data_IF_217856741953
#
_entry.id   IF_217856741953
#
_cell.length_a   1.000
_cell.length_b   1.000
_cell.length_c   1.000
_cell.angle_alpha   90.00
_cell.angle_beta   90.00
_cell.angle_gamma   90.00
#
_symmetry.space_group_name_H-M   'P 1'
#
loop_
_entity.id
_entity.type
_entity.pdbx_description
1 polymer ?
#
# COMPACT_ATOMS: atom_id res chain seq x y z
N UNK A 1 6.82 -8.05 97.35
CA UNK A 1 6.05 -8.75 97.20
C UNK A 1 4.66 -9.16 96.12
N UNK A 2 4.18 -10.14 96.10
CA UNK A 2 3.19 -10.84 95.73
C UNK A 2 1.86 -9.29 95.75
N UNK A 3 0.67 -9.42 94.59
CA UNK A 3 0.39 -9.69 93.66
C UNK A 3 -0.97 -9.20 92.94
N UNK A 4 -1.21 -8.77 92.19
CA UNK A 4 -2.10 -9.43 90.72
C UNK A 4 -2.72 -8.47 89.60
N UNK A 5 -2.98 -9.50 88.67
CA UNK A 5 -3.95 -8.65 87.23
C UNK A 5 -4.24 -7.47 87.07
N UNK A 6 -4.86 -7.08 86.25
CA UNK A 6 -5.11 -7.33 84.73
C UNK A 6 -6.45 -6.51 83.75
N UNK A 7 -6.15 -6.65 82.25
CA UNK A 7 -7.49 -5.55 81.80
C UNK A 7 -7.51 -4.48 81.97
N UNK A 8 -7.96 -3.69 80.85
CA UNK A 8 -7.70 -4.43 79.15
C UNK A 8 -8.00 -2.78 78.20
N UNK A 9 -7.99 -3.17 77.08
CA UNK A 9 -8.02 -1.79 76.39
C UNK A 9 -8.87 -0.43 75.75
N UNK A 10 -8.50 0.73 75.55
CA UNK A 10 -8.58 1.74 74.68
C UNK A 10 -7.81 2.48 73.38
N UNK A 11 -7.54 2.33 72.53
CA UNK A 11 -7.10 3.69 72.17
C UNK A 11 -8.17 4.03 70.75
N UNK A 12 -7.83 5.39 70.49
CA UNK A 12 -8.78 5.34 69.32
C UNK A 12 -8.21 6.06 67.96
N UNK A 13 -8.35 4.94 66.81
CA UNK A 13 -7.68 5.18 65.25
C UNK A 13 -8.51 5.90 64.22
N UNK A 14 -8.12 6.78 64.21
CA UNK A 14 -8.72 8.12 63.13
C UNK A 14 -8.59 7.05 61.86
N UNK A 15 -9.31 6.45 60.59
CA UNK A 15 -9.43 6.50 59.66
C UNK A 15 -9.42 7.55 58.99
N UNK A 16 -8.45 8.07 58.32
CA UNK A 16 -8.83 9.13 56.85
C UNK A 16 -9.53 8.55 55.51
N UNK A 17 -10.30 8.65 55.23
CA UNK A 17 -10.67 8.08 53.91
C UNK A 17 -10.43 8.94 52.88
N UNK A 18 -9.02 8.55 52.27
CA UNK A 18 -8.60 8.33 51.30
C UNK A 18 -8.98 8.19 50.09
N UNK A 19 -9.90 8.41 49.15
CA UNK A 19 -10.78 8.57 48.18
C UNK A 19 -9.91 8.65 47.02
N UNK A 20 -9.53 7.05 46.69
CA UNK A 20 -8.35 7.13 45.01
C UNK A 20 -9.07 7.27 44.09
N UNK A 21 -9.32 8.15 43.28
CA UNK A 21 -9.88 8.07 41.99
C UNK A 21 -8.85 7.19 40.97
N UNK A 22 -9.25 6.05 41.17
CA UNK A 22 -8.64 5.19 39.84
C UNK A 22 -8.99 5.40 38.86
N UNK A 23 -8.68 6.26 38.15
CA UNK A 23 -8.86 6.51 36.56
C UNK A 23 -9.06 5.17 35.58
N UNK A 24 -9.83 4.52 35.67
CA UNK A 24 -9.71 2.86 35.02
C UNK A 24 -9.93 3.72 33.71
N UNK A 25 -9.17 3.73 32.66
CA UNK A 25 -9.04 3.46 31.51
C UNK A 25 -10.05 1.97 30.92
N UNK A 26 -10.63 2.04 30.30
CA UNK A 26 -11.76 1.20 29.52
C UNK A 26 -10.69 0.29 28.89
N UNK A 27 -10.78 -0.82 29.17
CA UNK A 27 -10.09 -1.69 28.17
C UNK A 27 -10.29 -2.05 26.89
N UNK A 28 -8.76 -1.18 25.99
CA UNK A 28 -9.39 -1.00 24.75
C UNK A 28 -9.85 -2.11 24.04
N UNK A 29 -10.96 -1.60 23.44
CA UNK A 29 -11.49 -2.97 23.07
C UNK A 29 -10.74 -3.70 21.90
N UNK A 30 -11.06 -4.98 21.90
CA UNK A 30 -10.54 -5.84 21.50
C UNK A 30 -10.72 -5.49 19.71
N UNK A 31 -9.63 -5.30 19.12
CA UNK A 31 -9.27 -4.84 17.67
C UNK A 31 -9.30 -5.76 16.90
N UNK A 32 -10.91 -5.87 16.62
CA UNK A 32 -11.43 -6.78 15.65
C UNK A 32 -12.77 -6.34 15.03
N UNK A 33 -12.76 -7.20 13.85
CA UNK A 33 -14.41 -6.73 13.29
C UNK A 33 -15.52 -7.31 13.99
N UNK A 34 -16.75 -6.99 14.33
CA UNK A 34 -17.95 -7.78 14.81
C UNK A 34 -18.52 -8.48 13.86
N UNK A 35 -18.13 -8.72 12.92
CA UNK A 35 -18.80 -9.33 11.37
C UNK A 35 -17.88 -9.58 10.58
N UNK A 36 -16.92 -10.60 10.46
CA UNK A 36 -15.95 -10.09 9.44
C UNK A 36 -16.48 -11.84 8.22
N UNK A 37 -16.82 -11.61 7.08
CA UNK A 37 -16.51 -12.87 5.99
C UNK A 37 -15.01 -12.90 5.20
N UNK A 38 -14.67 -13.81 4.99
CA UNK A 38 -13.24 -14.30 4.26
C UNK A 38 -13.81 -15.31 2.94
N UNK A 39 -13.60 -15.14 1.62
CA UNK A 39 -13.79 -15.62 0.41
C UNK A 39 -12.68 -15.63 -0.48
N UNK A 40 -12.53 -16.59 -1.07
CA UNK A 40 -11.60 -16.43 -2.36
C UNK A 40 -12.18 -15.76 -3.19
N UNK A 41 -11.65 -15.20 -4.00
CA UNK A 41 -11.83 -13.73 -4.89
C UNK A 41 -12.16 -15.14 -5.85
N UNK A 42 -13.45 -14.79 -7.22
CA UNK A 42 -13.85 -15.11 -8.40
C UNK A 42 -12.72 -14.69 -9.98
N UNK A 43 -12.56 -15.33 -10.69
CA UNK A 43 -11.68 -14.90 -11.56
C UNK A 43 -12.00 -13.92 -12.08
N UNK A 44 -11.13 -12.65 -12.30
CA UNK A 44 -11.34 -11.56 -13.19
C UNK A 44 -12.28 -12.01 -14.41
N UNK A 45 -13.17 -11.23 -14.83
CA UNK A 45 -13.43 -11.12 -16.05
C UNK A 45 -13.25 -9.61 -17.18
N UNK A 46 -11.88 -9.51 -17.50
CA UNK A 46 -10.92 -8.41 -18.54
C UNK A 46 -12.70 -8.01 -19.63
N UNK A 47 -13.04 -8.80 -20.17
CA UNK A 47 -14.38 -7.86 -21.29
C UNK A 47 -15.33 -7.64 -20.35
N UNK A 48 -15.65 -7.84 -19.11
CA UNK A 48 -16.66 -7.20 -18.30
C UNK A 48 -16.36 -6.17 -18.05
N UNK A 49 -14.82 -5.74 -17.48
CA UNK A 49 -14.16 -5.00 -16.77
C UNK A 49 -13.72 -3.79 -17.67
N UNK A 50 -13.46 -3.92 -19.17
CA UNK A 50 -13.31 -3.11 -19.92
C UNK A 50 -14.82 -2.35 -20.31
N UNK A 51 -15.92 -3.60 -20.38
CA UNK A 51 -17.46 -2.61 -20.44
C UNK A 51 -17.77 -1.71 -19.28
N UNK A 52 -17.73 -2.22 -18.17
CA UNK A 52 -17.69 -1.16 -16.85
C UNK A 52 -17.19 0.04 -16.67
N UNK A 53 -15.73 -0.02 -17.29
CA UNK A 53 -14.92 1.53 -17.48
C UNK A 53 -15.25 2.19 -19.00
N UNK A 54 -15.62 1.32 -19.91
CA UNK A 54 -16.38 2.30 -20.74
C UNK A 54 -17.84 2.75 -20.97
N UNK A 55 -18.75 2.57 -19.76
CA UNK A 55 -19.77 2.90 -19.08
C UNK A 55 -19.80 3.85 -18.19
N UNK A 56 -18.19 4.17 -17.74
CA UNK A 56 -18.26 4.85 -16.35
C UNK A 56 -17.96 4.47 -15.20
N UNK A 57 -18.18 3.34 -15.13
CA UNK A 57 -18.21 2.36 -14.11
C UNK A 57 -16.67 1.77 -13.33
N UNK A 58 -16.04 2.19 -12.63
CA UNK A 58 -15.03 2.22 -11.94
C UNK A 58 -15.26 0.56 -10.80
N UNK A 59 -14.72 -0.38 -11.05
CA UNK A 59 -14.72 -1.61 -10.70
C UNK A 59 -14.31 -1.75 -9.03
N UNK A 60 -14.98 -2.11 -8.13
CA UNK A 60 -14.71 -1.56 -7.05
C UNK A 60 -13.80 -2.75 -6.32
N UNK A 61 -12.47 -2.87 -6.82
CA UNK A 61 -11.39 -3.32 -6.36
C UNK A 61 -10.57 -2.91 -5.62
N UNK A 62 -10.06 -3.72 -4.82
CA UNK A 62 -8.96 -2.75 -3.29
C UNK A 62 -9.66 -2.71 -2.42
N UNK A 63 -8.95 -2.18 -1.14
CA UNK A 63 -9.29 -1.29 -0.19
C UNK A 63 -10.37 -0.57 -0.17
N UNK A 64 -11.92 -0.40 0.51
CA UNK A 64 -13.04 0.43 0.24
C UNK A 64 -13.18 0.64 1.85
N UNK A 65 -12.55 1.01 3.18
CA UNK A 65 -12.76 1.69 4.35
C UNK A 65 -13.77 3.09 4.47
N UNK A 66 -14.70 2.75 5.28
CA UNK A 66 -15.82 3.79 5.89
C UNK A 66 -16.01 3.71 7.32
N UNK A 67 -16.57 4.66 7.78
CA UNK A 67 -17.00 4.67 9.19
C UNK A 67 -17.79 3.24 9.79
N UNK A 68 -17.77 2.47 9.22
CA UNK A 68 -18.76 1.16 9.99
C UNK A 68 -18.71 -0.34 8.82
N UNK A 69 -17.43 -0.26 7.75
CA UNK A 69 -17.25 -0.91 6.84
C UNK A 69 -16.26 -0.71 6.30
N UNK A 70 -15.73 -2.27 6.63
CA UNK A 70 -13.85 -2.46 5.47
C UNK A 70 -14.23 -3.94 4.50
N UNK A 71 -13.82 -3.03 3.84
CA UNK A 71 -14.55 -4.17 2.19
C UNK A 71 -13.02 -4.11 1.46
N UNK A 72 -12.37 -5.30 1.51
CA UNK A 72 -11.15 -5.71 0.44
C UNK A 72 -11.67 -6.57 -0.98
N UNK A 73 -11.60 -6.35 -1.91
CA UNK A 73 -12.02 -6.73 -3.07
C UNK A 73 -10.73 -7.04 -3.89
N UNK A 74 -10.75 -7.97 -4.33
CA UNK A 74 -10.04 -9.05 -5.68
C UNK A 74 -8.49 -8.39 -5.10
N UNK A 75 -8.36 -8.98 -4.28
CA UNK A 75 -7.11 -8.70 -3.29
C UNK A 75 -6.32 -9.83 -2.53
N UNK A 76 -4.91 -10.11 -3.84
CA UNK A 76 -3.55 -10.83 -2.96
C UNK A 76 -3.46 -10.71 -1.71
N UNK A 77 -3.74 -12.47 -1.17
CA UNK A 77 -3.32 -11.88 0.27
C UNK A 77 -1.98 -11.55 0.86
N UNK A 78 -0.55 -11.68 0.02
CA UNK A 78 0.41 -10.30 0.32
C UNK A 78 -0.15 -8.84 0.33
N UNK A 79 -1.09 -8.23 -0.68
CA UNK A 79 -1.59 -7.32 -0.54
C UNK A 79 -2.58 -6.84 0.65
N UNK A 80 -3.23 -7.60 1.39
CA UNK A 80 -3.88 -7.73 2.52
C UNK A 80 -3.05 -7.55 3.70
N UNK A 81 -1.95 -8.60 3.70
CA UNK A 81 -0.99 -8.51 5.01
C UNK A 81 -0.03 -7.24 4.77
N UNK A 82 0.14 -6.66 3.30
CA UNK A 82 1.07 -5.01 2.96
C UNK A 82 0.14 -3.76 3.66
N UNK A 83 -1.59 -4.06 3.93
CA UNK A 83 -2.60 -3.49 4.30
C UNK A 83 -2.51 -3.31 6.13
N UNK A 84 -2.09 -4.86 6.61
CA UNK A 84 -2.49 -5.13 7.77
C UNK A 84 -0.91 -4.50 8.44
N UNK A 85 0.10 -4.86 8.30
CA UNK A 85 1.44 -3.99 8.76
C UNK A 85 1.97 -2.81 7.93
N UNK A 86 1.25 -2.08 7.57
CA UNK A 86 1.42 -1.11 7.25
C UNK A 86 2.96 -0.62 6.09
N UNK A 87 3.22 -1.65 5.70
CA UNK A 87 4.53 -2.30 4.64
C UNK A 87 4.12 -2.12 3.01
N UNK A 88 5.00 -2.28 2.28
CA UNK A 88 4.64 -2.40 0.90
C UNK A 88 4.75 -3.64 -0.06
N UNK A 89 3.84 -4.38 -0.82
CA UNK A 89 4.02 -5.75 -0.77
C UNK A 89 5.56 -6.16 -1.30
N UNK A 90 6.73 -5.07 -2.03
CA UNK A 90 7.66 -5.74 -2.17
C UNK A 90 8.50 -5.72 -0.93
N UNK A 91 8.39 -5.50 0.08
CA UNK A 91 8.78 -5.82 1.54
C UNK A 91 8.49 -7.09 2.38
N UNK A 92 7.30 -7.80 1.52
CA UNK A 92 7.20 -8.98 2.47
C UNK A 92 8.02 -10.39 1.72
N UNK A 93 8.52 -10.76 2.70
CA UNK A 93 8.91 -12.21 2.36
C UNK A 93 8.55 -13.34 2.62
N UNK A 94 8.33 -14.08 1.62
CA UNK A 94 7.05 -15.29 1.89
C UNK A 94 6.64 -16.25 0.61
N UNK A 95 5.90 -16.81 0.73
CA UNK A 95 5.53 -17.89 -0.50
C UNK A 95 5.02 -17.74 -1.72
N UNK A 96 5.42 -17.51 -2.82
CA UNK A 96 5.06 -16.80 -3.83
C UNK A 96 3.64 -16.78 -4.35
N UNK A 97 3.21 -17.64 -3.98
CA UNK A 97 1.22 -17.64 -3.79
C UNK A 97 0.36 -16.77 -3.09
N UNK A 98 0.93 -16.07 -2.20
CA UNK A 98 0.90 -14.99 -1.78
C UNK A 98 0.55 -13.62 -2.64
N UNK A 99 1.13 -13.65 -3.94
CA UNK A 99 0.84 -12.70 -4.89
C UNK A 99 -0.12 -13.10 -5.99
N UNK A 100 -0.39 -14.24 -5.85
CA UNK A 100 -1.51 -14.94 -6.65
C UNK A 100 -2.85 -15.18 -6.36
N UNK A 101 -3.06 -15.54 -5.13
CA UNK A 101 -4.20 -16.08 -4.32
C UNK A 101 -5.26 -14.50 -3.94
N UNK A 102 -5.90 -14.68 -4.50
CA UNK A 102 -7.43 -13.39 -3.81
C UNK A 102 -8.23 -13.83 -2.87
N UNK A 103 -8.58 -12.69 -2.51
CA UNK A 103 -9.45 -12.85 -1.77
C UNK A 103 -10.74 -11.57 -1.06
N UNK A 104 -11.63 -12.07 -1.37
CA UNK A 104 -12.56 -11.12 -0.95
C UNK A 104 -12.94 -11.02 0.68
N UNK A 105 -12.77 -10.27 1.30
CA UNK A 105 -13.30 -9.79 2.47
C UNK A 105 -14.20 -8.57 2.97
N UNK A 106 -15.24 -8.82 3.73
CA UNK A 106 -16.26 -7.85 3.85
C UNK A 106 -16.30 -7.57 5.62
N UNK A 107 -16.24 -7.20 6.22
CA UNK A 107 -16.43 -6.91 7.41
C UNK A 107 -16.82 -5.51 7.93
N UNK A 108 -17.02 -5.44 9.43
CA UNK A 108 -18.11 -4.60 10.17
C UNK A 108 -17.44 -3.93 11.31
N UNK A 109 -16.98 -2.49 11.10
CA UNK A 109 -16.59 -1.58 12.74
C UNK A 109 -16.95 -2.02 13.37
N UNK A 110 -16.94 -2.40 15.10
CA UNK A 110 -17.65 -1.85 16.19
C UNK A 110 -17.47 -0.29 16.34
N UNK A 111 -18.68 -0.04 17.03
CA UNK A 111 -19.11 1.05 17.57
C UNK A 111 -17.66 1.49 18.21
N UNK A 112 -17.34 3.12 17.69
CA UNK A 112 -16.72 3.48 18.37
C UNK A 112 -14.94 3.30 17.56
N UNK A 113 -15.05 2.17 16.51
CA UNK A 113 -13.94 2.34 15.57
C UNK A 113 -13.87 3.30 14.76
N UNK A 114 -12.29 3.50 13.99
CA UNK A 114 -11.82 4.41 12.73
C UNK A 114 -11.74 3.84 11.62
N UNK A 115 -11.39 4.40 10.90
CA UNK A 115 -10.94 4.06 9.11
C UNK A 115 -9.02 3.45 10.17
N UNK A 116 -8.92 3.86 10.68
CA UNK A 116 -7.54 3.86 11.05
C UNK A 116 -7.08 2.58 12.25
N UNK A 117 -8.20 2.00 12.53
CA UNK A 117 -8.19 0.85 13.39
C UNK A 117 -7.92 -0.23 12.32
N UNK A 118 -9.37 0.00 11.42
CA UNK A 118 -9.12 -1.36 10.71
C UNK A 118 -7.82 -2.10 9.72
N UNK A 119 -6.33 -1.59 9.94
CA UNK A 119 -5.70 -2.53 9.41
C UNK A 119 -4.85 -3.31 11.01
N UNK A 120 -4.86 -2.57 12.01
CA UNK A 120 -5.04 -3.67 13.31
C UNK A 120 -6.01 -4.43 13.39
N UNK A 121 -7.28 -4.10 12.78
CA UNK A 121 -8.43 -5.57 12.78
C UNK A 121 -8.15 -6.36 11.91
N UNK A 122 -7.60 -5.90 10.36
CA UNK A 122 -7.37 -6.69 9.76
C UNK A 122 -5.98 -7.88 9.94
N UNK A 123 -5.48 -7.28 10.48
CA UNK A 123 -3.79 -8.02 11.20
C UNK A 123 -4.46 -9.03 11.97
N UNK A 124 -5.17 -8.94 13.17
CA UNK A 124 -6.19 -10.00 13.71
C UNK A 124 -6.82 -10.89 12.83
N UNK A 125 -7.88 -10.43 12.46
CA UNK A 125 -8.19 -11.46 10.98
C UNK A 125 -7.73 -12.27 10.57
N UNK A 126 -6.73 -11.87 9.82
CA UNK A 126 -5.32 -12.40 9.23
C UNK A 126 -4.97 -13.22 10.03
N UNK A 127 -4.36 -13.08 11.07
CA UNK A 127 -4.00 -14.24 12.34
C UNK A 127 -4.74 -15.49 12.92
N UNK A 128 -5.95 -14.96 12.38
CA UNK A 128 -6.64 -15.82 12.76
C UNK A 128 -7.62 -17.11 11.37
N UNK A 129 -7.76 -16.28 10.93
CA UNK A 129 -8.48 -17.08 9.21
C UNK A 129 -7.21 -17.70 8.44
N UNK A 130 -6.18 -17.39 8.62
CA UNK A 130 -4.97 -17.53 7.64
C UNK A 130 -3.77 -17.83 9.11
N UNK A 131 -4.21 -18.05 10.33
CA UNK A 131 -2.90 -18.67 10.91
C UNK A 131 -1.81 -17.83 10.94
N UNK A 132 -2.27 -16.51 10.20
CA UNK A 132 -0.59 -15.61 9.78
C UNK A 132 0.15 -15.64 11.20
N UNK A 133 1.33 -16.18 10.65
CA UNK A 133 2.12 -15.22 11.40
C UNK A 133 3.38 -14.77 10.93
N UNK A 134 4.06 -13.64 11.45
CA UNK A 134 5.53 -13.28 10.60
C UNK A 134 6.27 -11.91 11.67
N UNK A 135 7.16 -11.41 11.67
CA UNK A 135 7.99 -10.70 12.38
C UNK A 135 8.78 -9.71 10.91
N UNK A 136 9.63 -9.01 11.88
CA UNK A 136 10.29 -7.74 11.19
C UNK A 136 11.93 -8.25 11.42
N UNK A 137 12.41 -7.95 9.93
CA UNK A 137 13.59 -8.15 10.06
C UNK A 137 14.30 -7.42 9.16
N UNK A 138 16.03 -6.83 9.31
CA UNK A 138 16.75 -6.59 8.17
C UNK A 138 17.92 -7.02 7.77
N UNK A 139 18.03 -7.86 6.58
CA UNK A 139 18.98 -8.28 6.09
C UNK A 139 19.86 -7.89 4.70
N UNK A 140 20.77 -7.82 4.80
CA UNK A 140 21.40 -7.50 3.52
C UNK A 140 21.20 -8.12 2.30
N UNK A 141 20.44 -7.00 1.35
CA UNK A 141 19.42 -7.70 0.07
C UNK A 141 20.69 -6.87 -0.93
N UNK A 142 19.98 -7.87 -2.23
CA UNK A 142 20.33 -6.78 -3.44
C UNK A 142 18.93 -5.81 -3.65
N UNK A 143 19.69 -4.92 -4.02
CA UNK A 143 18.62 -3.17 -4.45
C UNK A 143 19.60 -2.71 -5.47
N UNK A 144 17.90 -1.97 -5.82
CA UNK A 144 19.32 -0.47 -6.90
C UNK A 144 19.37 0.51 -5.97
N UNK A 145 20.32 1.43 -5.68
CA UNK A 145 20.45 2.36 -5.10
C UNK A 145 20.54 3.71 -6.44
N UNK A 146 19.23 4.22 -5.38
CA UNK A 146 19.31 5.69 -6.65
C UNK A 146 20.30 6.24 -6.28
N UNK A 147 21.34 7.09 -6.97
CA UNK A 147 22.32 8.19 -6.57
C UNK A 147 22.37 8.91 -7.44
N UNK A 148 23.20 10.30 -7.03
CA UNK A 148 23.57 11.40 -8.33
C UNK A 148 24.10 10.95 -8.94
N UNK A 149 23.88 11.10 -10.70
CA UNK A 149 24.24 10.67 -11.84
C UNK A 149 25.41 11.68 -12.00
N UNK A 150 26.29 11.21 -13.13
CA UNK A 150 27.78 12.07 -13.88
C UNK A 150 27.34 13.23 -13.67
N UNK A 151 27.21 14.66 -13.33
CA UNK A 151 27.09 16.04 -13.63
C UNK A 151 25.93 16.61 -12.89
N UNK A 152 25.71 15.57 -11.62
CA UNK A 152 24.79 16.00 -10.36
C UNK A 152 23.53 15.90 -10.83
N UNK A 153 22.88 15.91 -10.14
CA UNK A 153 20.98 16.20 -9.91
C UNK A 153 20.53 17.74 -10.72
N UNK A 154 19.75 17.41 -11.43
CA UNK A 154 18.88 18.19 -12.46
C UNK A 154 17.61 18.45 -11.86
N UNK A 155 17.38 18.04 -10.57
CA UNK A 155 15.87 18.09 -9.91
C UNK A 155 15.65 19.45 -9.82
N UNK A 156 14.27 20.17 -9.83
CA UNK A 156 14.00 21.56 -9.30
C UNK A 156 13.34 20.99 -7.56
N UNK A 157 14.42 21.74 -7.29
CA UNK A 157 13.47 21.91 -5.60
C UNK A 157 12.12 22.82 -5.63
N UNK A 158 11.37 22.41 -4.50
CA UNK A 158 9.88 22.72 -4.62
C UNK A 158 10.00 23.00 -2.87
N UNK A 159 9.89 24.56 -3.40
CA UNK A 159 9.28 25.62 -1.45
C UNK A 159 7.48 25.30 -0.91
N UNK A 160 7.10 24.42 -1.69
CA UNK A 160 5.71 24.31 -1.79
C UNK A 160 5.26 23.40 -0.48
N UNK A 161 4.74 23.81 0.43
CA UNK A 161 4.45 22.79 2.06
C UNK A 161 2.89 22.31 1.94
N UNK A 162 3.06 20.78 1.84
CA UNK A 162 2.18 20.20 1.83
C UNK A 162 0.99 20.57 2.55
N UNK A 163 -0.66 20.36 2.10
CA UNK A 163 -1.46 20.83 2.39
C UNK A 163 -2.43 19.58 2.65
N UNK A 164 -3.18 19.37 3.84
CA UNK A 164 -4.17 18.47 4.01
C UNK A 164 -5.24 18.27 3.49
N UNK A 165 -5.83 17.19 3.04
CA UNK A 165 -6.89 16.94 1.58
C UNK A 165 -8.44 17.23 2.69
N UNK A 166 -8.88 18.35 2.51
CA UNK A 166 -10.44 18.11 3.15
C UNK A 166 -11.15 17.11 2.29
N UNK A 167 -11.91 16.44 2.75
CA UNK A 167 -12.51 15.02 2.50
C UNK A 167 -13.91 15.64 2.37
N UNK A 168 -14.25 16.53 2.77
CA UNK A 168 -15.56 17.16 2.82
C UNK A 168 -15.82 18.16 2.13
N UNK A 169 -14.95 18.93 1.56
CA UNK A 169 -15.19 19.65 0.43
C UNK A 169 -16.05 19.40 -0.55
N UNK A 170 -16.91 19.79 -1.14
CA UNK A 170 -17.59 19.73 -2.67
C UNK A 170 -17.27 19.23 -3.77
N UNK A 171 -17.53 17.96 -4.43
CA UNK A 171 -16.64 17.63 -5.58
C UNK A 171 -17.40 18.96 -6.73
N UNK A 172 -15.84 19.00 -7.43
CA UNK A 172 -16.50 19.78 -8.65
C UNK A 172 -16.84 18.55 -9.70
N UNK A 173 -17.94 18.61 -10.66
CA UNK A 173 -18.28 17.95 -12.02
C UNK A 173 -16.74 16.94 -12.49
N UNK A 174 -15.93 17.81 -12.73
CA UNK A 174 -14.84 17.01 -13.10
C UNK A 174 -13.56 16.03 -12.01
N UNK A 175 -14.40 16.09 -10.82
CA UNK A 175 -13.54 15.36 -9.53
C UNK A 175 -14.41 14.04 -9.44
N UNK A 176 -13.18 13.39 -8.39
CA UNK A 176 -14.05 12.19 -7.82
C UNK A 176 -13.27 12.41 -6.18
N UNK A 177 -13.63 11.37 -5.27
CA UNK A 177 -13.02 10.99 -4.21
C UNK A 177 -12.93 9.61 -4.88
N UNK A 178 -10.95 9.39 -3.98
CA UNK A 178 -10.80 7.90 -4.07
C UNK A 178 -10.51 7.33 -2.59
N UNK A 179 -11.34 6.58 -2.12
CA UNK A 179 -10.70 6.00 -0.67
C UNK A 179 -9.75 4.93 -1.22
N UNK A 180 -8.20 4.99 -0.84
CA UNK A 180 -7.27 4.11 -0.50
C UNK A 180 -6.92 3.33 0.91
N UNK A 181 -6.21 2.79 1.07
CA UNK A 181 -5.52 2.11 2.30
C UNK A 181 -4.55 3.03 3.08
N UNK A 182 -4.11 4.50 2.05
CA UNK A 182 -3.24 5.43 2.59
C UNK A 182 -4.10 6.42 2.66
N UNK A 183 -5.52 6.57 2.56
CA UNK A 183 -6.14 7.38 3.27
C UNK A 183 -6.94 8.00 1.55
N UNK A 184 -7.70 9.00 1.75
CA UNK A 184 -8.32 9.71 0.75
C UNK A 184 -7.47 10.22 -0.37
N UNK A 185 -8.05 10.45 -1.69
CA UNK A 185 -7.42 11.15 -3.05
C UNK A 185 -8.19 11.74 -3.91
N UNK A 186 -7.99 12.77 -4.21
CA UNK A 186 -9.28 13.88 -4.83
C UNK A 186 -8.62 13.86 -6.22
N UNK A 187 -9.25 12.59 -7.14
CA UNK A 187 -8.59 13.32 -8.83
C UNK A 187 -9.39 14.27 -9.03
N UNK A 188 -9.08 14.81 -9.95
CA UNK A 188 -9.50 15.75 -10.67
C UNK A 188 -9.41 15.40 -12.43
N UNK A 189 -9.86 14.98 -13.25
CA UNK A 189 -9.54 15.09 -14.92
C UNK A 189 -9.66 16.38 -15.57
N UNK A 190 -8.47 16.55 -16.01
CA UNK A 190 -8.22 18.13 -16.56
C UNK A 190 -8.68 18.37 -17.95
N UNK A 191 -9.04 19.29 -18.56
CA UNK A 191 -9.22 19.35 -20.13
C UNK A 191 -8.27 19.17 -20.73
N UNK A 192 -6.82 19.33 -20.52
CA UNK A 192 -5.78 18.38 -21.63
C UNK A 192 -6.04 17.24 -21.59
N UNK A 193 -6.60 16.34 -20.75
CA UNK A 193 -6.70 14.70 -20.91
C UNK A 193 -6.05 14.26 -19.77
N UNK A 194 -5.41 15.28 -19.04
CA UNK A 194 -4.37 14.49 -17.80
C UNK A 194 -5.40 14.35 -16.70
N UNK A 195 -5.01 13.33 -15.72
CA UNK A 195 -5.65 13.18 -14.10
C UNK A 195 -4.56 14.13 -13.21
N UNK A 196 -5.10 14.87 -12.52
CA UNK A 196 -4.42 15.87 -11.34
C UNK A 196 -4.78 14.45 -9.77
N UNK A 197 -3.95 14.14 -9.35
CA UNK A 197 -4.30 13.06 -8.25
C UNK A 197 -3.68 13.89 -7.26
N UNK A 198 -4.52 14.60 -6.20
CA UNK A 198 -3.99 15.19 -4.97
C UNK A 198 -4.55 13.86 -4.19
N UNK A 199 -2.81 14.01 -2.96
CA UNK A 199 -3.30 13.19 -1.96
C UNK A 199 -2.94 13.98 -0.64
N UNK A 200 -3.27 15.01 -0.72
CA UNK A 200 -2.76 15.89 0.50
C UNK A 200 -1.53 16.15 1.22
N UNK A 201 -1.10 15.47 2.31
CA UNK A 201 -0.35 15.61 2.69
C UNK A 201 0.93 14.40 2.12
N UNK A 202 0.93 13.62 1.15
CA UNK A 202 1.65 12.88 0.48
C UNK A 202 1.65 13.35 -0.73
N UNK A 203 1.26 14.75 -1.08
CA UNK A 203 1.27 15.66 -2.09
C UNK A 203 0.64 15.54 -3.38
N UNK A 204 1.29 16.05 -4.47
CA UNK A 204 0.42 16.07 -5.87
C UNK A 204 0.82 15.23 -7.05
N UNK A 205 0.48 14.46 -7.66
CA UNK A 205 0.61 13.94 -8.89
C UNK A 205 -0.16 13.92 -10.52
N UNK A 206 0.15 14.36 -11.32
CA UNK A 206 -0.47 14.83 -12.58
C UNK A 206 -0.11 13.49 -13.37
N UNK A 207 -0.89 12.93 -13.64
CA UNK A 207 -0.82 11.66 -14.92
C UNK A 207 -1.35 11.79 -16.18
N UNK A 208 -0.82 12.28 -17.46
CA UNK A 208 -0.50 12.01 -18.65
C UNK A 208 -0.85 11.48 -20.09
N UNK A 209 -1.64 10.58 -20.32
CA UNK A 209 -1.78 9.66 -21.29
C UNK A 209 -1.75 10.04 -23.09
N UNK A 210 -0.61 10.00 -23.20
CA UNK A 210 0.40 10.35 -24.74
C UNK A 210 -0.52 9.11 -25.94
N UNK A 211 -1.75 9.79 -26.57
CA UNK A 211 -2.10 8.87 -27.58
C UNK A 211 -1.44 8.43 -28.42
N UNK A 212 0.28 9.15 -29.38
CA UNK A 212 0.51 8.88 -30.20
C UNK A 212 2.08 7.83 -30.00
N UNK A 213 3.12 7.75 -28.90
CA UNK A 213 3.37 6.83 -27.93
C UNK A 213 2.98 6.23 -27.43
N UNK A 214 1.49 6.54 -26.95
CA UNK A 214 0.68 5.47 -25.80
C UNK A 214 1.83 5.10 -24.26
N UNK A 215 2.43 6.05 -24.38
CA UNK A 215 3.21 6.36 -23.01
C UNK A 215 2.05 6.73 -21.81
N UNK A 216 2.55 6.95 -20.40
CA UNK A 216 1.99 7.69 -19.55
C UNK A 216 3.31 8.50 -18.76
N UNK A 217 3.10 10.05 -19.46
CA UNK A 217 3.87 10.65 -18.27
C UNK A 217 3.16 11.39 -16.71
N UNK A 218 4.29 10.56 -15.89
CA UNK A 218 3.60 10.83 -14.83
C UNK A 218 4.53 12.02 -13.80
N UNK A 219 3.88 13.31 -13.70
CA UNK A 219 4.88 14.63 -13.41
C UNK A 219 4.56 14.84 -11.21
N UNK A 220 5.01 14.98 -10.85
CA UNK A 220 4.89 15.05 -9.27
C UNK A 220 5.58 16.36 -8.66
N UNK A 221 4.86 17.13 -7.89
CA UNK A 221 5.52 18.13 -7.56
C UNK A 221 6.50 18.30 -6.33
N UNK A 222 6.00 17.48 -5.15
CA UNK A 222 6.86 17.73 -3.92
C UNK A 222 6.64 16.28 -3.40
N UNK A 223 8.34 15.96 -3.93
CA UNK A 223 8.46 14.37 -3.65
C UNK A 223 10.06 14.13 -2.87
N UNK A 224 10.14 13.64 -1.70
CA UNK A 224 11.49 13.07 -0.85
C UNK A 224 11.79 12.22 -1.70
N UNK A 225 13.05 11.95 -1.97
CA UNK A 225 14.29 11.06 -2.87
C UNK A 225 13.67 9.45 -2.35
N UNK A 226 13.69 9.69 -0.71
CA UNK A 226 12.97 8.28 -0.17
C UNK A 226 11.56 8.08 -1.05
N UNK A 227 10.76 9.09 -0.74
CA UNK A 227 9.63 8.79 -1.65
C UNK A 227 9.37 8.40 -2.98
N UNK A 228 10.49 9.06 -3.74
CA UNK A 228 10.76 8.67 -5.16
C UNK A 228 11.39 7.18 -5.21
N UNK A 229 12.50 6.62 -4.14
CA UNK A 229 12.85 5.57 -4.26
C UNK A 229 11.41 4.65 -4.08
N UNK A 230 10.72 4.81 -3.14
CA UNK A 230 9.31 4.01 -2.54
C UNK A 230 8.59 3.86 -4.22
N UNK A 231 8.34 5.10 -4.86
CA UNK A 231 7.64 5.22 -6.29
C UNK A 231 7.92 3.94 -7.16
N UNK A 232 9.32 4.69 -7.60
CA UNK A 232 10.40 3.61 -8.61
C UNK A 232 9.87 1.85 -8.05
N UNK A 233 10.30 1.70 -6.80
CA UNK A 233 10.32 0.21 -6.32
C UNK A 233 8.64 -0.37 -6.16
N UNK A 234 7.91 0.51 -6.61
CA UNK A 234 6.14 0.52 -6.73
C UNK A 234 6.48 0.10 -8.36
N UNK A 235 6.97 0.81 -9.21
CA UNK A 235 7.05 0.62 -10.26
C UNK A 235 7.46 -0.51 -11.08
N UNK A 236 8.68 -0.59 -10.15
CA UNK A 236 9.44 -1.92 -11.36
C UNK A 236 9.39 -3.25 -10.46
N UNK A 237 9.05 -3.59 -8.56
CA UNK A 237 8.61 -4.63 -8.30
C UNK A 237 7.75 -5.69 -9.34
N UNK A 238 6.59 -5.14 -9.79
CA UNK A 238 5.70 -6.00 -10.78
C UNK A 238 6.60 -6.18 -11.62
N UNK A 239 7.67 -5.70 -12.45
CA UNK A 239 7.97 -6.45 -13.71
C UNK A 239 9.47 -6.81 -12.76
N UNK A 240 9.51 -7.54 -11.86
CA UNK A 240 10.38 -8.35 -11.40
C UNK A 240 12.21 -7.64 -10.87
N UNK A 241 12.01 -6.12 -10.80
CA UNK A 241 12.40 -5.26 -10.53
C UNK A 241 13.21 -5.27 -9.24
N UNK A 242 14.53 -5.13 -8.64
CA UNK A 242 14.79 -5.12 -7.06
C UNK A 242 14.24 -3.91 -6.66
N UNK A 243 13.89 -3.51 -4.95
CA UNK A 243 13.75 -2.60 -4.41
C UNK A 243 14.79 -1.93 -4.81
N UNK A 244 14.51 -0.33 -4.84
CA UNK A 244 14.65 1.01 -4.87
C UNK A 244 15.36 1.73 -3.15
N UNK A 245 16.32 1.77 -3.37
CA UNK A 245 16.67 2.79 -2.29
C UNK A 245 17.69 4.29 -2.52
N UNK A 246 16.97 5.07 -1.32
CA UNK A 246 17.62 5.99 -1.72
C UNK A 246 18.71 6.47 -0.73
N UNK A 247 20.05 6.59 -1.77
CA UNK A 247 21.15 6.48 -1.44
C UNK A 247 22.08 8.03 -2.29
N UNK A 248 21.08 9.02 -2.74
CA UNK A 248 21.08 10.77 -3.04
C UNK A 248 22.25 11.24 -2.12
N UNK A 249 22.02 11.23 -0.74
CA UNK A 249 22.16 12.15 -0.08
C UNK A 249 21.29 13.47 -0.06
N UNK A 250 20.97 13.45 -0.69
CA UNK A 250 19.65 14.52 -0.75
C UNK A 250 18.83 14.69 -0.11
N UNK A 251 18.55 16.36 0.63
CA UNK A 251 17.28 16.65 1.58
C UNK A 251 16.86 17.84 0.55
N UNK A 252 15.56 17.31 0.89
CA UNK A 252 14.20 18.82 0.33
C UNK A 252 12.96 17.47 -0.70
N UNK A 253 12.30 18.40 -0.93
CA UNK A 253 11.19 18.13 -1.81
C UNK A 253 11.61 18.57 -2.91
N UNK A 254 11.30 17.62 -4.24
CA UNK A 254 11.58 18.13 -5.41
C UNK A 254 10.55 17.74 -6.37
N UNK A 255 10.65 18.27 -7.45
CA UNK A 255 9.23 17.83 -8.50
C UNK A 255 10.50 16.88 -9.42
N UNK A 256 9.65 15.66 -9.71
CA UNK A 256 10.00 14.59 -10.44
C UNK A 256 9.18 14.32 -11.84
N UNK A 257 9.89 13.65 -12.76
CA UNK A 257 9.15 13.19 -13.82
C UNK A 257 9.24 11.97 -13.97
N UNK A 258 8.69 10.54 -14.39
CA UNK A 258 8.49 9.27 -14.93
C UNK A 258 7.60 9.42 -15.87
N UNK A 259 8.71 8.61 -17.26
CA UNK A 259 7.76 8.87 -18.37
C UNK A 259 7.81 7.19 -17.97
N UNK A 260 6.42 6.12 -18.38
CA UNK A 260 6.25 5.05 -18.82
C UNK A 260 5.59 4.43 -20.03
N UNK A 261 6.10 3.41 -20.63
CA UNK A 261 6.21 3.49 -22.08
C UNK A 261 4.86 2.32 -22.38
N UNK A 262 4.52 1.99 -23.27
CA UNK A 262 3.53 0.73 -23.66
C UNK A 262 4.23 -0.83 -23.11
N UNK A 263 5.22 -0.49 -23.17
CA UNK A 263 6.22 -1.97 -22.87
C UNK A 263 5.97 -2.15 -21.25
N UNK A 264 6.58 -1.20 -20.54
CA UNK A 264 5.87 -0.82 -19.09
C UNK A 264 4.70 -1.02 -18.58
N UNK A 265 3.71 -0.30 -19.24
CA UNK A 265 2.72 -0.67 -18.91
C UNK A 265 1.88 -2.01 -19.20
N UNK A 266 2.24 -2.39 -20.40
CA UNK A 266 1.74 -3.42 -20.52
C UNK A 266 2.39 -5.00 -19.62
N UNK A 267 3.70 -4.70 -19.23
CA UNK A 267 4.29 -5.49 -18.27
C UNK A 267 3.89 -5.80 -16.53
N UNK A 268 3.30 -4.52 -16.16
CA UNK A 268 2.23 -4.10 -15.29
C UNK A 268 0.90 -4.78 -15.07
N UNK A 269 0.39 -4.53 -16.39
CA UNK A 269 -0.83 -5.13 -16.58
C UNK A 269 -0.76 -6.56 -16.30
N UNK A 270 0.34 -6.95 -16.94
CA UNK A 270 0.09 -8.91 -17.26
C UNK A 270 0.30 -9.73 -15.53
N UNK A 271 1.02 -8.54 -15.10
CA UNK A 271 1.75 -9.22 -13.53
C UNK A 271 0.51 -8.47 -12.70
N UNK A 272 -0.24 -7.75 -12.88
CA UNK A 272 -1.78 -7.80 -12.23
C UNK A 272 -2.73 -8.29 -12.40
N UNK A 273 -2.54 -9.54 -13.61
CA UNK A 273 -3.72 -10.67 -13.81
C UNK A 273 -4.59 -10.16 -15.31
N UNK A 274 -4.01 -8.51 -16.17
CA UNK A 274 -4.61 -7.90 -16.97
C UNK A 274 -4.20 -8.32 -17.99
N UNK A 275 -4.07 -10.05 -18.80
CA UNK A 275 -4.32 -10.42 -20.43
C UNK A 275 -4.36 -9.03 -21.59
N UNK A 276 -3.87 -8.40 -22.14
CA UNK A 276 -4.49 -7.30 -23.00
C UNK A 276 -5.44 -8.45 -24.02
N UNK A 277 -6.36 -7.40 -24.39
CA UNK A 277 -7.31 -8.12 -25.59
C UNK A 277 -6.43 -8.52 -26.60
N UNK A 278 -6.98 -10.19 -27.37
CA UNK A 278 -5.96 -10.01 -28.14
C UNK A 278 -6.07 -9.64 -29.65
N UNK A 279 -4.47 -9.12 -30.24
CA UNK A 279 -4.41 -8.38 -31.29
C UNK A 279 -5.29 -9.00 -32.45
N UNK A 280 -6.69 -8.77 -32.96
CA UNK A 280 -6.65 -9.21 -34.30
C UNK A 280 -6.39 -9.01 -35.51
N UNK A 281 -4.93 -9.68 -35.50
CA UNK A 281 -3.93 -9.47 -37.30
C UNK A 281 -3.03 -9.98 -36.74
N UNK A 282 -2.70 -10.74 -37.38
CA UNK A 282 -1.19 -12.09 -36.95
C UNK A 282 -1.33 -12.87 -36.70
N UNK A 283 -1.52 -14.51 -37.32
CA UNK A 283 -1.55 -15.77 -37.59
C UNK A 283 -0.32 -16.57 -36.55
N UNK A 284 -0.61 -17.89 -36.12
CA UNK A 284 0.38 -18.92 -35.54
C UNK A 284 1.33 -18.13 -34.60
N UNK A 285 0.58 -18.62 -32.79
CA UNK A 285 1.39 -19.50 -31.69
C UNK A 285 1.06 -19.76 -31.05
N UNK A 286 -0.52 -20.84 -30.81
CA UNK A 286 -1.25 -21.59 -29.95
C UNK A 286 -0.04 -22.39 -29.45
N UNK A 287 -0.28 -22.82 -28.37
CA UNK A 287 0.79 -23.55 -27.32
C UNK A 287 2.03 -23.22 -27.02
N UNK A 288 2.45 -22.41 -25.93
CA UNK A 288 3.09 -22.51 -24.98
C UNK A 288 3.18 -23.07 -23.87
N UNK A 289 3.88 -23.77 -22.81
CA UNK A 289 3.71 -24.36 -21.53
C UNK A 289 4.53 -23.23 -20.63
N UNK A 290 4.09 -24.07 -19.63
CA UNK A 290 4.63 -22.88 -18.42
C UNK A 290 6.10 -22.60 -17.99
N UNK A 291 7.02 -22.84 -19.15
CA UNK A 291 8.65 -23.01 -19.30
C UNK A 291 9.09 -22.00 -19.80
N UNK A 292 8.45 -20.95 -20.27
CA UNK A 292 9.26 -19.91 -21.28
C UNK A 292 8.86 -18.20 -20.79
N UNK A 293 9.12 -18.36 -19.14
CA UNK A 293 8.16 -16.52 -18.14
C UNK A 293 9.61 -16.03 -17.90
N UNK A 294 10.77 -16.32 -18.90
CA UNK A 294 12.11 -15.59 -18.74
C UNK A 294 12.07 -13.94 -18.59
N UNK A 295 12.59 -13.31 -18.19
CA UNK A 295 12.06 -11.56 -18.21
C UNK A 295 12.55 -11.21 -19.29
N UNK A 296 11.29 -10.62 -19.56
CA UNK A 296 11.69 -9.65 -21.30
C UNK A 296 12.78 -8.34 -20.62
N UNK A 297 13.80 -8.18 -20.95
CA UNK A 297 14.65 -7.28 -20.48
C UNK A 297 13.89 -5.91 -21.05
N UNK A 298 12.92 -5.43 -21.75
CA UNK A 298 12.22 -4.14 -22.19
C UNK A 298 11.47 -3.83 -20.96
N UNK A 299 10.99 -4.48 -19.77
CA UNK A 299 10.15 -3.73 -18.55
C UNK A 299 11.44 -2.85 -17.89
N UNK A 300 11.00 -1.90 -17.88
CA UNK A 300 11.59 -0.52 -16.93
C UNK A 300 12.71 0.65 -17.60
N UNK A 301 12.56 0.28 -18.99
CA UNK A 301 13.56 1.33 -19.77
C UNK A 301 13.28 2.87 -19.40
N UNK A 302 11.99 3.12 -19.74
CA UNK A 302 11.47 4.28 -19.70
C UNK A 302 11.94 5.04 -18.41
N UNK A 303 11.72 4.04 -17.52
CA UNK A 303 12.03 4.45 -15.73
C UNK A 303 13.59 4.78 -15.78
N UNK A 304 14.43 4.08 -16.70
CA UNK A 304 15.90 4.27 -15.58
C UNK A 304 16.02 5.63 -16.77
N UNK A 305 15.56 5.74 -18.13
CA UNK A 305 16.01 7.04 -18.45
C UNK A 305 15.40 8.11 -17.82
N UNK A 306 14.25 8.10 -17.37
CA UNK A 306 13.75 8.93 -16.93
C UNK A 306 14.45 9.70 -15.83
N UNK A 307 14.86 8.61 -14.95
CA UNK A 307 16.35 9.13 -13.66
C UNK A 307 17.41 9.46 -14.40
N UNK A 308 18.13 9.41 -15.31
CA UNK A 308 19.17 9.86 -15.92
C UNK A 308 18.95 11.12 -16.14
N UNK A 309 17.35 11.25 -16.91
CA UNK A 309 17.38 12.65 -17.65
C UNK A 309 17.22 13.99 -16.31
N UNK A 310 16.89 13.41 -15.27
CA UNK A 310 16.53 14.07 -14.28
C UNK A 310 18.51 13.89 -13.59
N UNK A 311 19.44 14.16 -13.54
CA UNK A 311 20.62 13.69 -12.91
C UNK A 311 20.82 12.66 -12.06
N UNK A 312 19.98 11.86 -11.76
CA UNK A 312 20.63 10.43 -10.80
C UNK A 312 20.66 9.23 -11.76
N UNK A 313 20.68 8.28 -10.85
CA UNK A 313 20.85 7.00 -11.98
C UNK A 313 20.44 5.78 -10.77
N UNK A 314 20.26 4.70 -11.15
CA UNK A 314 19.82 3.77 -10.43
C UNK A 314 20.99 2.48 -10.83
N UNK A 315 21.51 2.06 -9.21
CA UNK A 315 22.79 1.52 -9.78
C UNK A 315 22.56 -0.26 -8.74
N UNK A 316 23.17 -1.14 -9.22
CA UNK A 316 22.69 -2.77 -8.09
C UNK A 316 23.74 -2.11 -6.81
N UNK A 317 23.57 -2.88 -5.64
CA UNK A 317 24.19 -2.20 -4.79
C UNK A 317 23.61 -3.79 -3.16
N UNK A 318 24.20 -3.93 -2.97
CA UNK A 318 23.34 -4.42 -1.45
C UNK A 318 23.54 -3.42 -0.52
N UNK A 319 22.40 -3.29 0.18
CA UNK A 319 21.78 -2.72 1.57
C UNK A 319 21.38 -3.39 2.21
N UNK A 320 21.17 -3.37 3.85
CA UNK A 320 20.31 -3.63 4.54
C UNK A 320 18.93 -3.21 4.75
N UNK A 321 18.07 -3.97 4.37
CA UNK A 321 16.71 -3.38 4.30
C UNK A 321 15.52 -3.70 5.08
N UNK A 322 14.94 -3.60 5.70
CA UNK A 322 13.40 -4.05 6.23
C UNK A 322 12.36 -4.59 5.95
N UNK A 323 12.19 -5.70 6.11
CA UNK A 323 11.10 -6.90 5.47
C UNK A 323 10.26 -7.13 6.83
N UNK A 324 9.03 -7.73 6.11
CA UNK A 324 8.43 -8.35 6.93
C UNK A 324 8.04 -9.94 6.67
N UNK A 325 9.12 -10.59 6.95
CA UNK A 325 9.01 -12.23 6.78
C UNK A 325 7.97 -12.85 7.56
N UNK A 326 6.95 -14.00 6.58
CA UNK A 326 5.86 -14.63 7.10
C UNK A 326 6.17 -15.89 7.17
N UNK A 327 6.16 -16.26 8.73
CA UNK A 327 6.92 -17.53 9.52
C UNK A 327 5.82 -18.27 8.98
N UNK A 328 4.71 -18.49 9.08
CA UNK A 328 3.37 -19.24 9.06
C UNK A 328 2.26 -18.82 8.15
N UNK A 329 1.45 -19.34 7.18
CA UNK A 329 0.45 -18.81 6.59
C UNK A 329 -0.26 -20.11 6.25
N UNK A 330 -1.76 -20.14 6.43
CA UNK A 330 -2.23 -21.37 5.64
C UNK A 330 -3.17 -20.79 3.87
N UNK A 331 -2.90 -20.82 3.15
CA UNK A 331 -3.67 -21.38 1.75
C UNK A 331 -4.98 -21.16 1.80
N UNK A 332 -6.26 -21.64 2.53
CA UNK A 332 -7.35 -21.78 2.76
C UNK A 332 -7.87 -21.13 4.44
N UNK A 333 -8.33 -19.94 4.11
CA UNK A 333 -9.07 -19.38 5.38
C UNK A 333 -9.76 -20.74 5.79
N UNK A 334 -9.84 -20.47 7.49
CA UNK A 334 -10.71 -21.57 8.25
C UNK A 334 -11.96 -20.78 7.69
N UNK A 335 -13.25 -21.76 8.26
CA UNK A 335 -14.64 -20.94 8.01
C UNK A 335 -15.31 -20.30 8.76
N UNK A 336 -15.73 -19.57 8.22
CA UNK A 336 -17.03 -18.25 8.58
C UNK A 336 -17.49 -18.09 10.09
#
# INVERSE_FOLDING_TARGET
MRLRCRFFFAFFAIFLFACSIASGQAPKAKLAFDVATVKPSPPLDPQKIASDIAAGKMPRMGAHVTASRAEYIQMPLKSLIAVAYGVKPYQITGPDWLASERFDIEATLPEGATKDDAPAMLQALLADRFKLNAHRDTEEHKVLALVAGKGGPKLKETSEQPKPLDENAPLKPNQMMINGPEGPVRMTRNPDGSATLDMGTRGTMTQRFDAETRSIRIDSSMVTMAGFADTLSSILAPMGGEQVVDMTGLKGNYAVSIELSLADLMSIARSAGFAPPPTQGGGAAANAGPAAAASDPSGGASVFQSVEQMGLKLEERKAPVEQLVIDHVEKAPTEN
#
